data_IF_204229262480
#
_entry.id   IF_204229262480
#
_cell.length_a   1.000
_cell.length_b   1.000
_cell.length_c   1.000
_cell.angle_alpha   90.00
_cell.angle_beta   90.00
_cell.angle_gamma   90.00
#
_symmetry.space_group_name_H-M   'P 1'
#
loop_
_entity.id
_entity.type
_entity.pdbx_description
1 polymer ?
#
# COMPACT_ATOMS: atom_id res chain seq x y z
N UNK A 1 29.42 19.50 14.95
CA UNK A 1 28.43 19.25 16.05
C UNK A 1 27.72 17.49 15.23
N UNK A 2 27.64 16.96 16.29
CA UNK A 2 27.62 15.41 16.39
C UNK A 2 25.92 15.67 15.81
N UNK A 3 26.02 15.32 14.59
CA UNK A 3 24.37 14.57 14.28
C UNK A 3 23.57 13.35 14.93
N UNK A 4 22.49 13.99 15.89
CA UNK A 4 22.51 12.87 16.39
C UNK A 4 21.39 12.22 15.74
N UNK A 5 21.97 10.76 15.07
CA UNK A 5 21.23 9.59 14.10
C UNK A 5 20.11 9.11 14.59
N UNK A 6 18.85 10.28 14.56
CA UNK A 6 17.38 9.77 15.14
C UNK A 6 17.45 8.00 15.36
N UNK A 7 17.71 7.31 15.71
CA UNK A 7 17.49 5.59 15.88
C UNK A 7 15.98 5.41 16.48
N UNK A 8 14.84 6.62 16.12
CA UNK A 8 13.43 5.60 16.62
C UNK A 8 12.53 5.20 15.46
N UNK A 9 11.93 4.05 16.09
CA UNK A 9 11.06 3.59 15.42
C UNK A 9 9.69 3.55 16.35
N UNK A 10 8.08 3.80 16.08
CA UNK A 10 7.10 4.43 16.81
C UNK A 10 7.44 5.58 17.28
N UNK A 11 7.08 6.69 16.95
CA UNK A 11 7.31 8.03 18.02
C UNK A 11 8.25 7.90 19.28
N UNK A 12 9.35 6.80 19.17
CA UNK A 12 10.35 6.78 20.17
C UNK A 12 10.23 5.66 21.27
N UNK A 13 9.12 4.92 20.92
CA UNK A 13 8.93 3.56 22.01
C UNK A 13 10.42 2.70 21.57
N UNK A 14 11.25 2.63 20.64
CA UNK A 14 12.01 1.75 20.59
C UNK A 14 13.24 2.43 20.32
N UNK A 15 14.16 2.19 21.40
CA UNK A 15 16.00 2.85 20.72
C UNK A 15 16.35 1.86 20.36
N UNK A 16 16.90 1.58 19.31
CA UNK A 16 18.13 1.07 18.59
C UNK A 16 19.37 1.58 18.72
N UNK A 17 20.43 0.93 19.60
CA UNK A 17 22.05 0.82 19.12
C UNK A 17 22.81 0.98 17.84
N UNK A 18 21.89 -0.17 17.27
CA UNK A 18 22.51 -0.07 15.70
C UNK A 18 21.39 0.04 14.54
N UNK A 19 22.26 0.30 13.01
CA UNK A 19 20.95 0.55 12.04
C UNK A 19 20.60 -0.94 12.18
N UNK A 20 21.61 -1.80 12.24
CA UNK A 20 21.46 -3.00 11.83
C UNK A 20 20.27 -4.20 12.65
N UNK A 21 20.17 -3.07 13.93
CA UNK A 21 19.21 -3.98 14.68
C UNK A 21 17.84 -3.13 14.18
N UNK A 22 17.19 -2.47 13.67
CA UNK A 22 16.65 -1.54 13.57
C UNK A 22 16.23 -2.19 12.65
N UNK A 23 16.79 -2.78 11.20
CA UNK A 23 16.01 -3.34 10.20
C UNK A 23 15.76 -4.44 10.66
N UNK A 24 16.37 -5.25 11.55
CA UNK A 24 15.75 -6.38 12.07
C UNK A 24 14.27 -6.13 12.84
N UNK A 25 14.54 -4.87 13.29
CA UNK A 25 13.17 -4.88 14.12
C UNK A 25 11.97 -4.81 13.38
N UNK A 26 12.65 -4.27 12.56
CA UNK A 26 11.14 -3.87 11.47
C UNK A 26 11.18 -5.42 10.50
N UNK A 27 11.57 -5.65 9.76
CA UNK A 27 11.56 -6.79 9.27
C UNK A 27 10.81 -7.69 9.95
N UNK A 28 10.98 -7.90 11.48
CA UNK A 28 9.79 -8.71 12.07
C UNK A 28 8.48 -7.91 12.04
N UNK A 29 8.56 -6.90 12.01
CA UNK A 29 7.30 -6.47 12.68
C UNK A 29 6.26 -6.46 11.13
N UNK A 30 7.27 -5.89 10.17
CA UNK A 30 6.39 -6.43 8.89
C UNK A 30 6.31 -7.97 8.12
N UNK A 31 7.06 -8.80 9.10
CA UNK A 31 6.74 -10.26 8.95
C UNK A 31 5.56 -10.60 9.24
N UNK A 32 5.31 -9.87 11.01
CA UNK A 32 4.06 -10.23 11.61
C UNK A 32 2.96 -9.81 11.12
N UNK A 33 3.24 -8.54 10.66
CA UNK A 33 1.72 -8.10 9.83
C UNK A 33 1.25 -8.94 8.59
N UNK A 34 2.47 -9.21 7.80
CA UNK A 34 2.20 -9.62 6.44
C UNK A 34 1.50 -11.17 6.90
N UNK A 35 2.08 -11.60 8.09
CA UNK A 35 1.06 -13.05 8.68
C UNK A 35 0.29 -12.98 9.14
N UNK A 36 -0.24 -12.19 9.59
CA UNK A 36 -1.96 -11.40 10.32
C UNK A 36 -2.56 -11.23 8.82
N UNK A 37 -2.06 -10.60 7.57
CA UNK A 37 -2.83 -10.72 6.85
C UNK A 37 -3.06 -11.57 5.89
N UNK A 38 -1.88 -12.42 5.63
CA UNK A 38 -2.44 -13.46 4.91
C UNK A 38 -3.41 -14.49 5.75
N UNK A 39 -3.02 -14.31 6.86
CA UNK A 39 -3.92 -15.22 7.97
C UNK A 39 -5.98 -14.61 7.88
N UNK A 40 -5.45 -13.80 8.02
CA UNK A 40 -7.15 -13.19 7.74
C UNK A 40 -7.52 -13.56 6.34
N UNK A 41 -6.59 -13.23 5.20
CA UNK A 41 -6.60 -13.66 3.87
C UNK A 41 -7.18 -15.03 3.92
N UNK A 42 -6.80 -15.97 3.99
CA UNK A 42 -7.06 -17.42 4.49
C UNK A 42 -8.64 -17.58 5.11
N UNK A 43 -8.74 -17.53 6.55
CA UNK A 43 -9.69 -17.41 7.69
C UNK A 43 -11.07 -16.44 6.73
N UNK A 44 -10.62 -15.44 6.26
CA UNK A 44 -11.95 -14.87 5.90
C UNK A 44 -13.43 -14.39 6.83
N UNK A 45 -13.07 -14.71 7.90
CA UNK A 45 -14.31 -14.34 9.24
C UNK A 45 -15.48 -13.49 8.36
N UNK A 46 -16.70 -14.54 8.76
CA UNK A 46 -17.74 -13.91 8.64
C UNK A 46 -18.39 -12.20 9.11
N UNK A 47 -17.81 -12.01 9.61
CA UNK A 47 -18.36 -10.65 10.43
C UNK A 47 -17.15 -9.81 9.75
N UNK A 48 -16.10 -9.55 9.01
CA UNK A 48 -15.33 -9.09 8.24
C UNK A 48 -16.01 -9.17 6.78
N UNK A 49 -17.06 -10.46 6.38
CA UNK A 49 -16.84 -10.57 4.86
C UNK A 49 -18.78 -9.91 5.03
N UNK A 50 -18.90 -9.96 5.67
CA UNK A 50 -20.74 -9.79 5.71
C UNK A 50 -21.03 -8.51 6.39
N UNK A 51 -19.91 -7.45 6.88
CA UNK A 51 -19.98 -6.47 6.78
C UNK A 51 -19.84 -5.39 5.54
N UNK A 52 -20.67 -4.61 4.91
CA UNK A 52 -19.96 -3.71 3.57
C UNK A 52 -19.90 -2.34 4.18
N UNK A 53 -18.78 -2.10 3.74
CA UNK A 53 -18.68 -0.49 4.02
C UNK A 53 -18.37 -0.06 2.47
N UNK A 54 -18.81 1.19 2.20
CA UNK A 54 -18.66 1.61 0.84
C UNK A 54 -18.80 0.85 -0.10
N UNK A 55 -19.32 -0.02 -0.33
CA UNK A 55 -20.17 -0.66 -1.34
C UNK A 55 -19.13 -1.72 -1.24
N UNK A 56 -17.95 -2.31 -0.21
CA UNK A 56 -16.78 -3.13 -0.61
C UNK A 56 -16.99 -3.97 0.90
N UNK A 57 -16.98 -5.40 0.86
CA UNK A 57 -15.96 -6.01 1.87
C UNK A 57 -15.25 -5.36 3.21
N UNK A 58 -15.75 -5.16 4.19
CA UNK A 58 -14.77 -4.51 5.14
C UNK A 58 -13.11 -5.17 5.64
N UNK A 59 -13.27 -6.55 4.99
CA UNK A 59 -12.29 -7.21 4.96
C UNK A 59 -11.14 -6.54 3.63
N UNK A 60 -11.40 -5.97 2.42
CA UNK A 60 -11.10 -5.49 1.49
C UNK A 60 -10.32 -3.79 2.36
N UNK A 61 -11.11 -3.32 2.92
CA UNK A 61 -10.66 -1.99 3.38
C UNK A 61 -9.33 -2.33 4.39
N UNK A 62 -9.66 -3.43 5.24
CA UNK A 62 -7.96 -3.88 6.18
C UNK A 62 -7.13 -4.34 5.45
N UNK A 63 -7.24 -4.81 4.29
CA UNK A 63 -6.18 -5.02 3.64
C UNK A 63 -5.23 -4.10 2.81
N UNK A 64 -6.22 -2.98 1.96
CA UNK A 64 -5.76 -1.44 1.92
C UNK A 64 -5.10 -0.73 2.90
N UNK A 65 -5.41 -0.96 3.71
CA UNK A 65 -4.56 -0.05 4.73
C UNK A 65 -3.56 -0.56 5.22
N UNK A 66 -3.63 -2.01 5.55
CA UNK A 66 -2.47 -3.31 5.97
C UNK A 66 -1.13 -2.63 4.92
N UNK A 67 -1.73 -3.47 3.46
CA UNK A 67 -0.75 -2.62 2.64
C UNK A 67 -0.21 -1.25 2.64
N UNK A 68 -0.51 -0.37 2.48
CA UNK A 68 -0.51 1.32 2.92
C UNK A 68 0.70 1.18 3.80
N UNK A 69 0.57 0.54 5.33
CA UNK A 69 0.92 0.34 6.05
C UNK A 69 2.52 0.05 6.07
N UNK A 70 2.46 -1.27 5.08
CA UNK A 70 3.72 -2.39 5.28
C UNK A 70 4.46 -1.23 4.18
N UNK A 71 4.15 -0.52 3.39
CA UNK A 71 4.66 0.07 1.76
C UNK A 71 5.16 1.61 2.43
N UNK A 72 4.85 2.06 3.65
CA UNK A 72 5.10 3.00 4.11
C UNK A 72 6.63 2.26 5.09
N UNK A 73 6.50 1.38 5.85
CA UNK A 73 7.43 1.28 6.70
C UNK A 73 8.73 0.67 5.97
N UNK A 74 8.19 -0.28 4.51
CA UNK A 74 9.39 -0.69 3.90
C UNK A 74 9.92 0.53 3.25
N UNK A 75 9.46 1.61 2.30
CA UNK A 75 9.98 2.68 1.93
C UNK A 75 10.99 4.06 2.78
N UNK A 76 10.40 3.83 3.97
CA UNK A 76 10.82 4.94 4.83
C UNK A 76 12.33 3.84 5.80
N UNK A 77 11.98 2.48 6.04
CA UNK A 77 13.25 1.86 6.78
C UNK A 77 14.20 0.57 5.75
N UNK A 78 13.75 0.39 4.62
CA UNK A 78 14.68 -0.93 4.23
C UNK A 78 15.09 0.75 3.35
N UNK A 79 14.49 1.69 2.39
CA UNK A 79 14.69 2.23 1.38
C UNK A 79 15.74 3.29 1.79
N UNK A 80 15.59 3.49 3.29
CA UNK A 80 16.58 4.60 4.29
C UNK A 80 16.10 6.05 3.74
N UNK A 81 15.10 6.14 3.29
CA UNK A 81 14.28 7.47 2.47
C UNK A 81 13.89 8.53 3.57
N UNK A 82 13.94 7.90 4.97
CA UNK A 82 14.12 8.99 6.46
C UNK A 82 14.96 9.98 6.44
N UNK A 83 16.13 9.69 6.11
CA UNK A 83 17.26 10.72 6.57
C UNK A 83 17.76 10.80 5.22
N UNK A 84 16.92 10.97 4.09
CA UNK A 84 17.75 11.23 2.72
C UNK A 84 16.88 12.90 2.37
N UNK A 85 17.45 13.57 1.93
CA UNK A 85 16.84 14.55 1.46
C UNK A 85 15.63 14.55 0.94
N UNK A 86 14.90 16.05 1.42
CA UNK A 86 13.40 16.03 1.06
C UNK A 86 13.31 15.82 -0.51
N UNK A 87 13.80 16.25 -1.01
CA UNK A 87 13.54 16.49 -2.83
C UNK A 87 13.52 14.98 -3.30
N UNK A 88 14.74 14.02 -2.76
CA UNK A 88 14.97 12.54 -3.41
C UNK A 88 13.70 11.64 -2.96
N UNK A 89 13.18 12.22 -1.52
CA UNK A 89 11.87 11.12 -0.97
C UNK A 89 11.10 11.65 -1.79
N UNK A 90 10.80 13.01 -2.52
CA UNK A 90 9.38 13.13 -2.86
C UNK A 90 9.17 12.83 -4.26
N UNK A 91 10.69 13.00 -5.05
CA UNK A 91 11.15 11.82 -6.31
C UNK A 91 10.52 10.43 -6.37
N UNK A 92 10.86 9.45 -5.35
CA UNK A 92 10.51 8.41 -4.89
C UNK A 92 9.19 7.84 -4.88
N UNK A 93 8.47 9.03 -4.50
CA UNK A 93 7.12 8.55 -3.48
C UNK A 93 6.06 9.71 -4.92
N UNK A 94 5.83 10.49 -5.20
CA UNK A 94 5.42 10.62 -5.91
C UNK A 94 5.38 10.41 -7.17
N UNK A 95 6.05 10.21 -7.80
CA UNK A 95 6.12 9.16 -9.33
C UNK A 95 5.61 7.93 -9.09
N UNK A 96 5.30 7.00 -7.98
CA UNK A 96 4.87 5.73 -8.37
C UNK A 96 3.06 6.44 -7.92
N UNK A 97 2.93 7.17 -6.99
CA UNK A 97 1.55 7.76 -6.55
C UNK A 97 0.72 8.24 -7.97
N UNK A 98 1.53 8.97 -8.55
CA UNK A 98 1.15 9.61 -9.66
C UNK A 98 0.95 8.69 -10.95
N UNK A 99 1.60 7.83 -11.12
CA UNK A 99 1.52 6.51 -12.05
C UNK A 99 0.53 5.58 -11.66
N UNK A 100 0.17 5.55 -10.57
CA UNK A 100 -1.20 4.50 -10.06
C UNK A 100 -2.56 5.58 -10.19
N UNK A 101 -2.24 6.32 -10.20
CA UNK A 101 -3.64 7.53 -10.42
C UNK A 101 -3.59 7.68 -11.81
N UNK A 102 -2.52 7.73 -12.99
CA UNK A 102 -2.58 7.94 -13.97
C UNK A 102 -3.19 6.45 -14.54
N UNK A 103 -2.71 5.60 -14.15
CA UNK A 103 -3.05 4.20 -14.74
C UNK A 103 -4.49 3.91 -14.36
N UNK A 104 -5.15 4.17 -12.92
CA UNK A 104 -6.73 3.92 -12.91
C UNK A 104 -7.07 4.90 -13.83
N UNK A 105 -6.87 6.03 -13.88
CA UNK A 105 -7.51 7.38 -15.42
C UNK A 105 -7.88 6.42 -16.18
N UNK A 106 -6.77 5.86 -17.07
CA UNK A 106 -6.74 5.17 -18.34
C UNK A 106 -7.67 4.25 -18.42
N UNK A 107 -7.58 3.13 -17.13
CA UNK A 107 -8.19 1.83 -17.23
C UNK A 107 -9.73 2.41 -16.85
N UNK A 108 -10.17 3.33 -16.54
CA UNK A 108 -11.58 3.46 -16.56
C UNK A 108 -12.22 4.54 -18.01
N UNK A 109 -11.17 5.11 -17.95
CA UNK A 109 -11.85 5.66 -19.31
C UNK A 109 -11.74 4.75 -20.62
N UNK A 110 -10.84 3.80 -20.88
CA UNK A 110 -10.83 2.55 -21.57
C UNK A 110 -11.77 1.85 -21.85
N UNK A 111 -12.21 1.41 -20.41
CA UNK A 111 -13.33 0.63 -20.12
C UNK A 111 -14.81 1.42 -20.43
N UNK A 112 -14.87 2.97 -19.93
CA UNK A 112 -16.25 3.67 -20.46
C UNK A 112 -16.36 3.44 -21.89
N UNK A 113 -14.97 3.98 -22.57
CA UNK A 113 -15.24 3.75 -24.10
C UNK A 113 -15.42 2.40 -24.63
N UNK A 114 -14.32 1.33 -24.29
CA UNK A 114 -15.35 0.12 -24.65
C UNK A 114 -17.07 0.08 -24.04
N UNK A 115 -17.43 0.09 -22.77
CA UNK A 115 -18.44 -0.13 -22.52
C UNK A 115 -19.96 0.87 -23.20
N UNK A 116 -19.23 2.11 -23.81
CA UNK A 116 -19.97 3.40 -24.99
C UNK A 116 -20.32 2.07 -26.38
N UNK A 117 -18.99 1.01 -26.86
CA UNK A 117 -19.21 0.89 -27.62
C UNK A 117 -19.62 -0.43 -28.26
N UNK A 118 -19.89 -1.00 -26.88
CA UNK A 118 -20.50 -2.13 -26.70
C UNK A 118 -21.83 -2.11 -26.79
N UNK A 119 -22.67 -1.02 -26.21
CA UNK A 119 -24.01 -0.42 -26.17
C UNK A 119 -24.86 0.27 -26.97
N UNK A 120 -24.02 0.59 -27.26
CA UNK A 120 -24.18 1.82 -28.92
C UNK A 120 -24.21 1.22 -30.52
N UNK A 121 -22.96 0.13 -30.60
CA UNK A 121 -22.65 -0.63 -31.54
C UNK A 121 -23.23 -1.10 -32.02
N UNK A 122 -24.11 -1.54 -33.45
CA UNK A 122 -24.73 -2.02 -34.13
C UNK A 122 -23.52 -3.50 -34.59
N UNK A 123 -23.16 -4.11 -33.28
CA UNK A 123 -22.68 -5.82 -33.86
C UNK A 123 -24.16 -6.50 -33.49
N UNK A 124 -24.55 -6.61 -34.50
CA UNK A 124 -25.65 -7.78 -35.92
C UNK A 124 -24.58 -8.87 -35.57
N UNK A 125 -25.39 -9.74 -34.24
CA UNK A 125 -24.56 -10.78 -33.83
C UNK A 125 -25.69 -12.00 -34.94
N UNK A 126 -24.99 -11.64 -36.32
CA UNK A 126 -24.92 -12.88 -36.90
C UNK A 126 -25.15 -14.21 -37.00
N UNK A 127 -26.04 -14.82 -36.14
CA UNK A 127 -26.45 -16.26 -35.66
C UNK A 127 -26.64 -16.96 -36.92
#
# INVERSE_FOLDING_TARGET
>A
MAHEHKLEIFRGLVKFKSNTQKIWGVLIFLSIVTAIEVALGIVKPAFLTDNYFLGMKLLNWIFIILTLVKAYYIAWDFMHLRDEKTSLRRVIVWVPVFLICYLIFILLFEADYIHNVFTEGFVTWDF
#
